data_IF_590832584659
#
_entry.id   IF_590832584659
#
_cell.length_a   1.000
_cell.length_b   1.000
_cell.length_c   1.000
_cell.angle_alpha   90.00
_cell.angle_beta   90.00
_cell.angle_gamma   90.00
#
_symmetry.space_group_name_H-M   'P 1'
#
loop_
_entity.id
_entity.type
_entity.pdbx_description
1 polymer ?
#
# COMPACT_ATOMS: atom_id res chain seq x y z
N UNK A 1 -7.18 36.40 37.92
CA UNK A 1 -8.05 35.30 37.84
C UNK A 1 -7.24 34.43 36.39
N UNK A 2 -5.99 34.26 36.67
CA UNK A 2 -5.89 33.13 35.32
C UNK A 2 -6.07 31.45 35.20
N UNK A 3 -6.41 31.70 34.21
CA UNK A 3 -6.90 29.89 33.69
C UNK A 3 -6.10 29.32 33.82
N UNK A 4 -5.78 28.40 34.54
CA UNK A 4 -5.07 27.32 34.28
C UNK A 4 -4.85 26.12 32.74
N UNK A 5 -4.01 26.44 32.37
CA UNK A 5 -3.84 25.52 30.94
C UNK A 5 -4.13 24.32 31.39
N UNK A 6 -4.89 23.65 30.69
CA UNK A 6 -5.12 22.49 30.74
C UNK A 6 -3.81 21.89 29.73
N UNK A 7 -3.14 20.82 30.39
CA UNK A 7 -2.10 19.99 29.71
C UNK A 7 -2.83 18.71 28.54
N UNK A 8 -2.26 19.16 27.36
CA UNK A 8 -2.86 17.91 26.34
C UNK A 8 -2.05 16.84 26.92
N UNK A 9 -2.42 15.47 27.39
CA UNK A 9 -1.74 14.74 27.27
C UNK A 9 -1.42 14.17 26.20
N UNK A 10 -0.17 14.17 25.85
CA UNK A 10 0.41 13.63 24.49
C UNK A 10 0.37 12.40 24.64
N UNK A 11 -1.27 11.49 24.86
CA UNK A 11 -0.48 10.03 23.91
C UNK A 11 -0.45 9.85 22.62
N UNK A 12 0.77 9.92 22.47
CA UNK A 12 1.54 9.38 21.24
C UNK A 12 1.41 8.03 21.32
N UNK A 13 0.03 7.20 21.03
CA UNK A 13 -0.19 6.02 20.39
C UNK A 13 1.01 6.27 19.62
N UNK A 14 1.95 5.17 19.36
CA UNK A 14 3.11 5.37 18.23
C UNK A 14 2.46 4.34 17.22
N UNK A 15 2.03 5.45 16.64
CA UNK A 15 1.62 4.77 14.75
C UNK A 15 2.97 4.21 14.06
N UNK A 16 4.24 3.81 15.14
CA UNK A 16 5.21 3.17 14.45
C UNK A 16 5.25 2.10 16.20
N UNK A 17 5.11 0.66 15.58
CA UNK A 17 5.70 0.21 17.14
C UNK A 17 6.77 0.67 17.71
N UNK A 18 6.71 -0.75 18.93
CA UNK A 18 8.37 -0.08 19.57
C UNK A 18 9.38 0.25 18.58
N UNK A 19 10.16 1.15 18.48
CA UNK A 19 11.54 1.58 17.57
C UNK A 19 12.74 0.69 17.65
N UNK A 20 12.66 -0.34 18.58
CA UNK A 20 13.87 -1.49 18.63
C UNK A 20 13.35 -2.43 17.88
N UNK A 21 11.80 -2.61 17.82
CA UNK A 21 11.52 -3.77 16.51
C UNK A 21 11.33 -3.64 15.01
N UNK A 22 11.67 -2.20 14.81
CA UNK A 22 10.86 -2.21 13.51
C UNK A 22 12.50 -1.91 12.51
N UNK A 23 11.83 -2.79 11.16
CA UNK A 23 12.95 -3.22 10.41
C UNK A 23 12.58 -2.13 9.03
N UNK A 24 12.85 -1.14 9.04
CA UNK A 24 13.31 -0.69 7.32
C UNK A 24 14.19 -1.42 6.49
N UNK A 25 13.48 -1.85 5.74
CA UNK A 25 14.13 -1.84 3.81
C UNK A 25 13.45 -1.28 2.92
N UNK A 26 14.15 -1.49 1.81
CA UNK A 26 13.41 -1.47 0.38
C UNK A 26 12.68 -1.78 0.33
N UNK A 27 11.31 -1.76 0.00
CA UNK A 27 10.12 -2.18 -0.13
C UNK A 27 9.06 -1.81 -2.02
N UNK A 28 8.42 -2.97 -2.03
CA UNK A 28 7.56 -3.06 -3.27
C UNK A 28 6.39 -3.06 -2.78
N UNK A 29 5.26 -3.12 -3.98
CA UNK A 29 3.64 -2.83 -2.94
C UNK A 29 3.12 -2.67 -4.76
N UNK A 30 2.07 -3.44 -4.27
CA UNK A 30 1.20 -3.90 -5.56
C UNK A 30 0.10 -2.94 -5.48
N UNK A 31 -0.49 -2.04 -6.23
CA UNK A 31 -1.71 -1.69 -6.72
C UNK A 31 -2.60 -2.73 -7.59
N UNK A 32 -3.01 -3.59 -6.70
CA UNK A 32 -3.71 -4.36 -6.81
C UNK A 32 -5.36 -3.99 -7.48
N UNK A 33 -5.39 -4.41 -8.45
CA UNK A 33 -6.61 -3.85 -9.42
C UNK A 33 -7.62 -5.82 -10.03
N UNK A 34 -8.81 -5.89 -9.46
CA UNK A 34 -9.55 -6.64 -10.21
C UNK A 34 -9.81 -5.89 -11.21
N UNK A 35 -10.50 -6.61 -12.64
CA UNK A 35 -11.35 -6.45 -13.99
C UNK A 35 -12.43 -5.48 -13.77
N UNK A 36 -12.68 -5.53 -12.80
CA UNK A 36 -14.09 -4.20 -11.65
C UNK A 36 -13.86 -3.10 -11.50
N UNK A 37 -12.23 -3.01 -11.27
CA UNK A 37 -11.60 -2.10 -10.75
C UNK A 37 -12.00 -1.71 -9.36
N UNK A 38 -12.05 -2.52 -8.88
CA UNK A 38 -11.73 -2.86 -7.23
C UNK A 38 -10.42 -2.84 -6.82
N UNK A 39 -9.82 -2.74 -5.97
CA UNK A 39 -8.64 -2.69 -4.97
C UNK A 39 -8.53 -4.03 -4.13
N UNK A 40 -7.66 -4.88 -4.62
CA UNK A 40 -7.13 -5.75 -3.45
C UNK A 40 -6.29 -5.31 -2.31
N UNK A 41 -6.87 -5.88 -1.04
CA UNK A 41 -6.12 -5.17 -0.14
C UNK A 41 -6.12 -6.46 0.95
N UNK A 42 -4.82 -6.31 1.86
CA UNK A 42 -3.96 -7.06 2.27
C UNK A 42 -4.31 -6.48 4.30
N UNK A 43 -5.84 -7.20 4.86
CA UNK A 43 -5.52 -6.76 6.27
C UNK A 43 -4.20 -7.25 7.09
N UNK A 44 -3.62 -6.32 8.06
CA UNK A 44 -2.55 -6.89 8.18
C UNK A 44 -2.24 -7.20 9.85
N UNK A 45 -1.78 -7.99 10.00
CA UNK A 45 -1.79 -8.09 11.40
C UNK A 45 -1.75 -7.51 12.75
N UNK A 46 -2.28 -8.07 13.53
CA UNK A 46 -2.27 -7.17 14.82
C UNK A 46 -1.05 -7.75 15.74
N UNK A 47 0.04 -7.32 15.26
CA UNK A 47 1.40 -7.28 15.38
C UNK A 47 2.32 -6.40 15.68
N UNK A 48 3.13 -5.82 17.09
CA UNK A 48 3.20 -4.84 17.41
C UNK A 48 4.79 -4.35 16.24
N UNK A 49 5.16 -5.39 15.87
CA UNK A 49 6.61 -5.14 15.48
C UNK A 49 6.62 -5.31 14.27
N UNK A 50 5.24 -4.85 13.17
CA UNK A 50 5.14 -4.35 11.71
C UNK A 50 4.74 -2.77 11.70
N UNK A 51 5.09 -2.09 10.77
CA UNK A 51 4.66 -0.93 10.46
C UNK A 51 3.16 -0.89 10.29
N UNK A 52 2.12 -0.31 11.25
CA UNK A 52 0.51 0.31 10.99
C UNK A 52 -0.04 -1.54 11.03
N UNK A 53 -0.07 -2.27 12.18
CA UNK A 53 -0.64 -2.97 12.70
C UNK A 53 -2.33 -2.79 12.33
N UNK A 54 -3.16 -4.15 12.22
CA UNK A 54 -4.54 -3.48 12.20
C UNK A 54 -5.13 -2.93 11.21
N UNK A 55 -4.08 -2.18 9.97
CA UNK A 55 -4.69 -1.47 9.18
C UNK A 55 -4.82 -2.16 7.76
N UNK A 56 -5.91 -1.97 6.80
CA UNK A 56 -5.67 -2.44 5.21
C UNK A 56 -4.19 -1.53 4.65
N UNK A 57 -3.25 -2.65 4.20
CA UNK A 57 -2.47 -2.29 3.16
C UNK A 57 -2.32 -3.20 1.72
N UNK A 58 -1.77 -2.20 0.91
CA UNK A 58 -0.82 -2.92 -0.32
C UNK A 58 -0.02 -4.57 -0.13
N UNK A 59 -0.40 -5.35 -0.61
CA UNK A 59 0.11 -6.44 -0.73
C UNK A 59 1.77 -6.41 -1.38
N UNK A 60 2.70 -6.90 -0.92
CA UNK A 60 4.32 -6.56 -1.50
C UNK A 60 5.05 -6.53 0.05
N UNK A 61 6.25 -6.38 0.36
CA UNK A 61 7.22 -6.97 1.06
C UNK A 61 8.81 -6.40 0.47
N UNK A 62 9.30 -6.61 1.41
CA UNK A 62 11.12 -6.57 1.06
C UNK A 62 11.74 -7.15 0.05
N UNK A 63 12.02 -5.58 -0.76
CA UNK A 63 13.16 -6.14 -1.56
C UNK A 63 14.24 -6.59 -1.23
N UNK A 64 14.62 -7.92 -1.42
CA UNK A 64 16.23 -8.25 -1.01
C UNK A 64 17.09 -8.26 -1.86
N UNK A 65 18.43 -8.38 -1.23
CA UNK A 65 19.44 -7.68 -1.48
C UNK A 65 20.04 -8.04 -3.15
N UNK A 66 20.17 -7.41 -3.96
CA UNK A 66 20.78 -7.75 -5.80
C UNK A 66 19.11 -7.82 -6.22
N UNK A 67 17.95 -7.69 -5.90
CA UNK A 67 17.00 -8.42 -6.06
C UNK A 67 16.28 -7.44 -6.88
N UNK A 68 16.10 -7.28 -8.26
CA UNK A 68 14.92 -6.24 -9.00
C UNK A 68 13.90 -6.08 -8.53
N UNK A 69 13.29 -5.14 -8.18
CA UNK A 69 12.40 -5.02 -7.15
C UNK A 69 11.10 -5.08 -8.05
N UNK A 70 10.84 -5.42 -9.61
CA UNK A 70 9.77 -5.74 -9.89
C UNK A 70 9.68 -7.58 -9.89
N UNK A 71 10.63 -7.73 -9.57
CA UNK A 71 10.88 -9.40 -9.37
C UNK A 71 10.93 -9.82 -7.29
N UNK A 72 11.14 -9.16 -6.93
CA UNK A 72 10.62 -9.08 -5.54
C UNK A 72 8.63 -8.85 -5.22
N UNK A 73 8.25 -7.84 -6.42
CA UNK A 73 6.99 -7.80 -6.28
C UNK A 73 6.21 -9.19 -6.81
N UNK A 74 6.74 -9.75 -7.81
CA UNK A 74 5.99 -11.34 -7.82
C UNK A 74 6.41 -12.28 -7.04
N UNK A 75 7.78 -12.08 -6.63
CA UNK A 75 7.82 -13.26 -5.62
C UNK A 75 6.52 -12.93 -4.71
N UNK A 76 6.56 -11.81 -3.70
CA UNK A 76 6.00 -11.58 -2.57
C UNK A 76 4.96 -12.00 -3.20
N UNK A 77 4.00 -11.44 -4.12
CA UNK A 77 2.38 -11.55 -4.23
C UNK A 77 2.19 -13.22 -4.77
N UNK A 78 3.33 -13.86 -5.00
CA UNK A 78 3.32 -15.55 -5.26
C UNK A 78 3.38 -16.03 -3.69
N UNK A 79 4.09 -15.71 -3.06
CA UNK A 79 4.16 -15.86 -1.50
C UNK A 79 2.34 -15.80 -0.65
N UNK A 80 2.49 -14.13 -1.00
CA UNK A 80 1.39 -14.20 -0.20
C UNK A 80 -0.13 -14.09 -0.78
N UNK A 81 -0.19 -14.52 -2.13
CA UNK A 81 -1.95 -14.28 -2.11
C UNK A 81 -1.52 -15.56 -3.66
N UNK A 82 -0.53 -16.74 -3.87
CA UNK A 82 -0.46 -17.91 -4.67
C UNK A 82 -0.75 -17.41 -6.27
N UNK A 83 -0.24 -15.93 -6.38
CA UNK A 83 -0.50 -15.24 -7.96
C UNK A 83 0.86 -15.61 -8.11
N UNK A 84 0.74 -15.97 -9.77
CA UNK A 84 2.01 -16.56 -10.18
C UNK A 84 1.93 -15.28 -11.27
N UNK A 85 2.92 -14.08 -11.49
CA UNK A 85 3.04 -13.10 -12.32
C UNK A 85 4.50 -13.35 -13.43
N UNK A 86 4.32 -12.31 -14.41
CA UNK A 86 6.16 -12.45 -15.29
C UNK A 86 6.26 -11.02 -14.73
N UNK A 87 6.83 -10.38 -14.74
CA UNK A 87 7.60 -9.14 -14.32
C UNK A 87 7.32 -8.66 -15.50
N UNK A 88 6.66 -8.70 -16.32
CA UNK A 88 5.89 -7.73 -17.83
C UNK A 88 4.46 -7.60 -17.15
N UNK A 89 3.97 -8.18 -16.37
CA UNK A 89 2.53 -8.20 -15.44
C UNK A 89 2.37 -6.82 -14.90
N UNK A 90 3.57 -6.47 -14.20
CA UNK A 90 3.96 -5.29 -13.28
C UNK A 90 4.40 -4.18 -13.79
N UNK A 91 3.57 -2.88 -13.56
CA UNK A 91 4.18 -1.58 -14.46
C UNK A 91 4.38 -0.99 -13.58
N UNK A 92 5.67 -0.92 -13.13
CA UNK A 92 6.08 0.55 -12.04
C UNK A 92 4.79 1.88 -12.29
N UNK A 93 4.57 2.14 -11.41
CA UNK A 93 3.55 3.19 -10.98
C UNK A 93 4.65 4.72 -10.70
N UNK A 94 4.64 4.43 -9.32
CA UNK A 94 5.24 5.32 -8.51
C UNK A 94 6.43 5.08 -7.57
N UNK A 95 7.06 5.69 -6.75
CA UNK A 95 7.51 5.24 -5.42
C UNK A 95 8.17 6.62 -4.60
N UNK A 96 7.71 6.30 -3.48
CA UNK A 96 7.90 7.42 -2.27
C UNK A 96 9.42 7.15 -1.72
N UNK A 97 10.39 7.73 -0.96
CA UNK A 97 11.58 7.85 -0.48
C UNK A 97 11.19 7.90 1.00
N UNK A 98 11.32 7.48 2.40
CA UNK A 98 11.29 7.51 3.69
C UNK A 98 12.71 7.55 4.25
N UNK A 99 12.62 8.93 5.01
CA UNK A 99 13.63 9.10 6.14
C UNK A 99 13.98 8.40 7.49
N UNK A 100 14.44 7.38 7.49
CA UNK A 100 14.08 6.61 8.68
C UNK A 100 15.20 7.08 9.95
N UNK A 101 15.90 7.94 9.61
CA UNK A 101 16.95 8.70 10.23
C UNK A 101 16.19 9.21 11.85
N UNK A 102 15.54 9.05 12.05
CA UNK A 102 14.72 9.25 13.56
C UNK A 102 14.74 7.36 14.12
N UNK A 103 14.71 6.57 13.47
CA UNK A 103 15.18 5.11 14.09
C UNK A 103 16.09 4.82 13.63
N UNK A 104 17.45 5.57 13.57
CA UNK A 104 18.81 5.00 13.28
C UNK A 104 18.97 4.83 11.99
N UNK A 105 18.43 4.42 10.98
CA UNK A 105 18.28 3.99 9.55
C UNK A 105 18.35 5.09 8.53
N UNK A 106 18.73 4.79 7.41
CA UNK A 106 18.60 5.42 6.24
C UNK A 106 17.56 5.86 5.56
N UNK A 107 17.31 6.45 4.60
CA UNK A 107 16.65 6.59 3.66
C UNK A 107 16.04 5.21 2.68
N UNK A 108 15.16 5.01 2.38
CA UNK A 108 14.38 3.67 2.28
C UNK A 108 13.27 4.05 1.24
N UNK A 109 13.31 3.07 0.02
CA UNK A 109 12.31 3.42 -1.12
C UNK A 109 10.95 2.34 -0.99
N UNK A 110 10.15 3.01 -1.58
CA UNK A 110 8.66 1.83 -1.45
C UNK A 110 8.16 2.15 -3.01
N UNK A 111 8.65 1.11 -3.42
CA UNK A 111 8.06 1.11 -5.11
C UNK A 111 6.76 1.05 -5.25
N UNK A 112 5.69 1.02 -5.70
CA UNK A 112 4.17 0.73 -6.19
C UNK A 112 4.35 0.39 -7.58
N UNK A 113 4.10 -0.48 -7.81
CA UNK A 113 3.36 -1.36 -9.28
C UNK A 113 1.63 -1.23 -9.61
N UNK A 114 1.44 -0.75 -10.42
CA UNK A 114 0.19 -1.20 -11.17
C UNK A 114 -0.42 -2.73 -11.58
N UNK A 115 -0.91 -3.54 -10.89
CA UNK A 115 -1.53 -4.88 -11.31
C UNK A 115 -2.22 -5.35 -11.91
N UNK A 116 -3.36 -5.94 -12.95
CA UNK A 116 -4.37 -5.80 -12.82
C UNK A 116 -4.72 -7.36 -12.87
N UNK A 117 -5.45 -7.53 -12.24
CA UNK A 117 -5.76 -9.44 -12.01
C UNK A 117 -7.27 -9.21 -13.01
N UNK A 118 -7.01 -10.81 -13.92
CA UNK A 118 -8.37 -11.29 -15.28
C UNK A 118 -9.50 -11.37 -14.12
N UNK A 119 -9.65 -11.21 -13.48
CA UNK A 119 -11.18 -11.59 -12.41
C UNK A 119 -11.78 -10.59 -11.91
N UNK A 120 -12.95 -10.78 -11.49
CA UNK A 120 -13.91 -10.18 -11.19
C UNK A 120 -14.11 -10.09 -9.44
N UNK A 121 -13.32 -10.93 -8.63
CA UNK A 121 -14.17 -11.15 -7.29
C UNK A 121 -12.41 -12.44 -7.01
N UNK A 122 -12.35 -12.30 -5.56
CA UNK A 122 -11.35 -12.68 -4.98
C UNK A 122 -11.36 -14.02 -4.45
N UNK A 123 -12.62 -14.91 -4.79
CA UNK A 123 -12.41 -16.10 -4.85
C UNK A 123 -10.83 -16.71 -5.09
N UNK A 124 -10.42 -17.58 -4.98
CA UNK A 124 -9.85 -18.36 -5.37
C UNK A 124 -8.15 -18.15 -5.44
N UNK A 125 -8.14 -16.56 -4.87
CA UNK A 125 -6.78 -15.93 -3.88
C UNK A 125 -7.02 -16.87 -2.65
N UNK A 126 -5.32 -17.10 -2.60
CA UNK A 126 -5.18 -17.92 -1.34
C UNK A 126 -4.01 -16.78 -0.28
N UNK A 127 -4.89 -16.50 0.73
CA UNK A 127 -3.89 -15.72 1.76
C UNK A 127 -2.95 -16.65 2.30
N UNK A 128 -1.51 -16.18 1.88
CA UNK A 128 -0.14 -16.36 2.34
C UNK A 128 -0.16 -15.57 3.84
N UNK A 129 0.05 -14.44 4.14
CA UNK A 129 0.27 -14.21 5.10
C UNK A 129 -0.61 -12.67 5.41
N UNK A 130 -0.94 -12.18 6.90
CA UNK A 130 -2.04 -11.21 7.17
C UNK A 130 -3.20 -11.90 7.51
N UNK A 131 -3.80 -10.68 8.05
CA UNK A 131 -4.88 -11.56 9.10
C UNK A 131 -6.33 -11.73 7.97
N UNK A 132 -6.04 -10.92 6.89
CA UNK A 132 -7.45 -11.34 5.68
C UNK A 132 -7.17 -10.48 4.73
N UNK A 133 -8.31 -10.55 3.51
CA UNK A 133 -7.96 -9.99 2.30
C UNK A 133 -9.60 -9.40 1.97
N UNK A 134 -9.38 -8.22 1.31
CA UNK A 134 -10.89 -7.85 0.68
C UNK A 134 -10.73 -7.62 -0.65
N UNK A 135 -11.63 -7.06 -1.34
CA UNK A 135 -11.86 -6.17 -2.46
C UNK A 135 -12.10 -4.61 -2.16
N UNK A 136 -12.11 -3.84 -2.70
CA UNK A 136 -12.86 -2.24 -2.37
C UNK A 136 -13.04 -2.04 -3.65
N UNK A 137 -14.18 -1.27 -3.34
CA UNK A 137 -14.41 0.53 -4.16
C UNK A 137 -13.27 1.27 -4.10
N UNK A 138 -13.07 2.08 -5.18
CA UNK A 138 -11.61 3.03 -4.63
C UNK A 138 -11.87 3.95 -3.48
N UNK A 139 -13.36 4.44 -3.93
CA UNK A 139 -13.99 6.00 -3.18
C UNK A 139 -14.22 4.98 -1.62
N UNK A 140 -14.82 4.05 -1.14
CA UNK A 140 -14.79 3.31 -0.40
C UNK A 140 -13.30 3.38 0.83
N UNK A 141 -12.55 2.44 0.10
CA UNK A 141 -11.12 2.33 0.27
C UNK A 141 -10.93 3.70 0.77
N UNK A 142 -10.35 4.43 -0.40
CA UNK A 142 -9.95 5.90 0.25
C UNK A 142 -10.76 7.02 1.50
N UNK A 143 -12.15 6.36 1.47
CA UNK A 143 -12.42 7.09 2.72
C UNK A 143 -12.36 6.11 4.07
N UNK A 144 -11.60 5.18 4.59
CA UNK A 144 -11.68 4.33 5.32
C UNK A 144 -10.38 4.92 6.53
N UNK A 145 -10.64 5.02 7.65
CA UNK A 145 -9.82 5.28 8.43
C UNK A 145 -8.78 4.53 9.16
N UNK A 146 -8.62 3.34 8.71
CA UNK A 146 -7.60 2.37 8.62
C UNK A 146 -7.40 1.78 7.30
N UNK A 147 -6.53 2.84 6.64
CA UNK A 147 -5.74 2.22 5.45
C UNK A 147 -4.37 2.91 5.95
N UNK A 148 -3.28 2.03 5.23
CA UNK A 148 -1.68 2.32 5.65
C UNK A 148 -2.12 3.81 4.61
N UNK A 149 -1.59 4.83 5.17
CA UNK A 149 -1.01 6.28 4.93
C UNK A 149 -0.90 6.43 3.40
N UNK A 150 0.60 5.67 3.30
CA UNK A 150 1.46 6.13 1.68
C UNK A 150 1.20 5.37 1.11
N UNK A 151 0.18 4.15 1.86
CA UNK A 151 -0.49 3.03 0.74
C UNK A 151 -1.73 3.90 -0.25
N UNK A 152 -2.32 4.24 0.65
CA UNK A 152 -3.91 5.48 0.91
C UNK A 152 -3.50 6.37 -0.38
N UNK A 153 -2.50 6.97 -0.73
CA UNK A 153 -1.73 8.40 -0.96
C UNK A 153 -1.30 7.61 -2.40
N UNK A 154 -1.08 6.39 -2.84
CA UNK A 154 -0.65 5.78 -3.73
C UNK A 154 -1.49 5.53 -4.13
N UNK A 155 -2.70 4.87 -4.12
CA UNK A 155 -3.94 4.46 -4.50
C UNK A 155 -4.96 5.77 -4.83
N UNK A 156 -4.87 7.04 -3.92
CA UNK A 156 -5.44 8.07 -4.41
C UNK A 156 -4.79 8.37 -5.72
N UNK A 157 -3.52 8.54 -5.95
CA UNK A 157 -3.19 9.05 -7.01
C UNK A 157 -3.17 7.97 -8.23
N UNK A 158 -3.24 6.40 -8.56
CA UNK A 158 -3.61 6.10 -9.32
C UNK A 158 -5.00 5.83 -9.70
N UNK A 159 -5.93 5.62 -9.05
CA UNK A 159 -7.21 6.35 -9.08
C UNK A 159 -7.98 7.16 -9.68
N UNK A 160 -7.23 8.63 -9.33
CA UNK A 160 -7.58 10.16 -9.85
C UNK A 160 -6.50 10.42 -11.51
N UNK A 161 -5.78 9.52 -11.70
CA UNK A 161 -4.53 9.21 -13.35
C UNK A 161 -5.71 9.01 -13.78
N UNK A 162 -6.92 7.81 -13.80
CA UNK A 162 -7.78 7.13 -14.95
C UNK A 162 -8.49 8.41 -14.94
N UNK A 163 -9.21 9.51 -13.85
CA UNK A 163 -10.28 10.80 -14.17
C UNK A 163 -9.85 11.41 -14.78
N UNK A 164 -8.59 12.00 -14.79
CA UNK A 164 -7.66 12.89 -15.32
C UNK A 164 -7.50 12.44 -17.35
N UNK A 165 -7.04 11.26 -17.14
CA UNK A 165 -7.34 11.25 -18.53
C UNK A 165 -7.99 11.29 -18.80
N UNK A 166 -9.19 10.60 -18.94
CA UNK A 166 -10.84 10.75 -19.48
C UNK A 166 -11.31 12.19 -19.09
N UNK A 167 -11.52 12.93 -18.30
CA UNK A 167 -11.72 14.11 -19.02
C UNK A 167 -10.68 15.24 -19.66
N UNK A 168 -9.48 14.66 -20.03
CA UNK A 168 -8.81 15.32 -21.24
C UNK A 168 -8.99 14.86 -22.75
N UNK A 169 -9.44 13.62 -22.71
CA UNK A 169 -10.52 12.91 -23.85
C UNK A 169 -11.80 14.16 -23.87
N UNK A 170 -12.37 13.97 -23.15
CA UNK A 170 -13.99 14.43 -23.31
C UNK A 170 -13.68 16.55 -24.08
N UNK A 171 -12.44 16.65 -23.50
CA UNK A 171 -11.94 18.03 -24.00
C UNK A 171 -11.77 18.32 -25.00
N UNK A 172 -11.51 17.73 -26.06
CA UNK A 172 -11.20 17.83 -27.31
C UNK A 172 -12.08 17.55 -28.76
N UNK A 173 -13.16 17.88 -28.32
CA UNK A 173 -14.20 17.85 -29.25
C UNK A 173 -15.10 18.97 -29.05
N UNK A 174 -14.36 19.92 -29.71
CA UNK A 174 -15.85 21.32 -30.33
C UNK A 174 -15.73 20.60 -31.48
N UNK A 175 -16.89 20.66 -31.97
CA UNK A 175 -17.35 20.70 -33.64
C UNK A 175 -16.97 22.10 -34.24
#
# INVERSE_FOLDING_TARGET
MLAKGARVSNSSGSFLGSRATLRPAHAVAALLQLSDDRYVMQLRDSNPTIFYPDHWGCFGGAVEAGEPPALALVRELEEELAVTLSPAEVARFTEFSFDFGFAGDGIRLRTYYAVRLPRADVDGLVLGEGAGLAAFEPERLLAMPRVVPYDAFALWMHHARGRIASASRGARDPA
#
